data_IF_482934443589
#
_entry.id   IF_482934443589
#
_cell.length_a   1.000
_cell.length_b   1.000
_cell.length_c   1.000
_cell.angle_alpha   90.00
_cell.angle_beta   90.00
_cell.angle_gamma   90.00
#
_symmetry.space_group_name_H-M   'P 1'
#
loop_
_entity.id
_entity.type
_entity.pdbx_description
1 polymer ?
#
# COMPACT_ATOMS: atom_id res chain seq x y z
N UNK A 1 -9.83 -18.70 32.47
CA UNK A 1 -9.42 -18.29 31.25
C UNK A 1 -7.93 -17.39 32.05
N UNK A 2 -8.22 -16.39 32.41
CA UNK A 2 -7.18 -15.15 33.29
C UNK A 2 -6.02 -15.67 33.97
N UNK A 3 -6.02 -16.83 35.08
CA UNK A 3 -5.11 -17.35 35.55
C UNK A 3 -4.34 -17.92 34.85
N UNK A 4 -4.30 -18.42 33.44
CA UNK A 4 -3.08 -19.42 32.50
C UNK A 4 -2.33 -17.75 31.57
N UNK A 5 -3.03 -16.47 31.21
CA UNK A 5 -2.56 -15.65 31.19
C UNK A 5 -2.04 -14.92 32.36
N UNK A 6 -2.04 -14.99 33.14
CA UNK A 6 -1.39 -14.27 34.09
C UNK A 6 -0.13 -15.14 34.42
N UNK A 7 -0.19 -16.22 34.53
CA UNK A 7 1.11 -17.38 34.46
C UNK A 7 2.20 -17.08 33.56
N UNK A 8 1.71 -17.23 32.29
CA UNK A 8 2.41 -17.14 30.66
C UNK A 8 3.04 -15.56 30.94
N UNK A 9 2.19 -14.52 31.58
CA UNK A 9 3.06 -13.17 31.53
C UNK A 9 4.05 -13.34 32.64
N UNK A 10 3.64 -13.70 33.87
CA UNK A 10 4.51 -13.94 35.18
C UNK A 10 6.35 -14.62 34.47
N UNK A 11 5.58 -16.12 33.84
CA UNK A 11 6.95 -16.62 33.19
C UNK A 11 7.71 -15.50 31.75
N UNK A 12 6.90 -15.19 31.42
CA UNK A 12 7.64 -14.13 30.35
C UNK A 12 8.41 -12.95 31.06
N UNK A 13 7.92 -12.41 32.35
CA UNK A 13 8.71 -11.80 32.79
C UNK A 13 10.35 -12.13 33.44
N UNK A 14 9.85 -13.48 34.16
CA UNK A 14 10.86 -14.08 34.71
C UNK A 14 12.05 -14.60 33.49
N UNK A 15 11.82 -14.50 32.45
CA UNK A 15 12.46 -14.84 31.16
C UNK A 15 12.90 -13.79 30.70
N UNK A 16 12.40 -12.96 30.34
CA UNK A 16 12.84 -11.29 30.40
C UNK A 16 14.26 -10.85 31.15
N UNK A 17 14.17 -10.76 32.28
CA UNK A 17 14.88 -10.51 33.44
C UNK A 17 15.80 -11.42 33.59
N UNK A 18 15.60 -12.38 33.74
CA UNK A 18 16.82 -14.13 34.41
C UNK A 18 16.23 -15.27 33.24
N UNK A 19 16.71 -14.95 31.85
CA UNK A 19 16.64 -15.88 31.35
C UNK A 19 17.86 -16.86 31.47
N UNK A 20 18.73 -17.03 32.06
CA UNK A 20 19.69 -17.78 32.84
C UNK A 20 20.96 -18.12 31.30
N UNK A 21 20.58 -17.45 30.51
CA UNK A 21 21.97 -17.38 29.41
C UNK A 21 23.22 -17.23 30.10
N UNK A 22 24.18 -17.90 29.74
CA UNK A 22 25.92 -17.30 29.95
C UNK A 22 25.74 -16.08 28.89
N UNK A 23 26.71 -15.14 29.49
CA UNK A 23 27.30 -14.01 28.76
C UNK A 23 28.84 -14.56 28.10
N UNK A 24 29.10 -15.29 28.39
CA UNK A 24 30.14 -16.38 27.90
C UNK A 24 29.39 -17.82 27.14
N UNK A 25 28.45 -17.10 26.37
CA UNK A 25 28.66 -17.47 25.15
C UNK A 25 29.76 -16.52 24.03
N UNK A 26 30.44 -17.28 23.62
CA UNK A 26 31.49 -17.14 22.85
C UNK A 26 31.54 -16.60 22.24
N UNK A 27 31.74 -15.51 20.90
CA UNK A 27 31.47 -15.30 19.75
C UNK A 27 31.38 -16.54 18.61
N UNK A 28 30.62 -17.22 19.06
CA UNK A 28 29.96 -18.28 17.98
C UNK A 28 29.57 -17.08 17.13
N UNK A 29 29.59 -16.69 15.95
CA UNK A 29 28.94 -16.38 14.65
C UNK A 29 27.56 -16.67 14.74
N UNK A 30 27.02 -16.37 15.77
CA UNK A 30 25.71 -16.26 15.42
C UNK A 30 25.68 -15.53 13.41
N UNK A 31 25.13 -16.70 12.89
CA UNK A 31 25.82 -16.87 11.47
C UNK A 31 25.72 -15.06 11.21
N UNK A 32 27.40 -14.97 10.63
CA UNK A 32 27.39 -13.99 9.36
C UNK A 32 26.46 -14.34 8.57
N UNK A 33 25.40 -13.10 8.87
CA UNK A 33 24.10 -13.37 8.01
C UNK A 33 24.22 -12.86 6.77
N UNK A 34 23.84 -13.84 5.97
CA UNK A 34 24.93 -13.77 4.79
C UNK A 34 23.73 -12.27 4.35
N UNK A 35 24.04 -11.07 3.36
CA UNK A 35 22.95 -10.28 2.98
C UNK A 35 21.87 -10.98 2.72
N UNK A 36 21.87 -11.90 1.69
CA UNK A 36 20.54 -12.50 1.34
C UNK A 36 19.49 -13.12 2.39
N UNK A 37 19.91 -13.64 3.66
CA UNK A 37 19.36 -14.46 4.20
C UNK A 37 18.53 -13.38 5.22
N UNK A 38 19.79 -11.83 5.52
CA UNK A 38 18.49 -10.85 6.32
C UNK A 38 17.78 -10.49 5.02
N UNK A 39 18.01 -9.75 4.01
CA UNK A 39 16.84 -9.56 3.14
C UNK A 39 15.76 -10.65 3.25
N UNK A 40 16.24 -11.65 2.55
CA UNK A 40 14.94 -13.33 3.05
C UNK A 40 13.82 -13.18 3.98
N UNK A 41 14.61 -13.23 5.32
CA UNK A 41 13.74 -12.59 6.94
C UNK A 41 12.68 -11.34 6.61
N UNK A 42 13.39 -10.23 5.68
CA UNK A 42 12.74 -9.28 5.94
C UNK A 42 11.70 -9.04 4.82
N UNK A 43 12.09 -10.01 3.45
CA UNK A 43 10.85 -10.11 2.27
C UNK A 43 9.88 -11.17 3.35
N UNK A 44 9.82 -11.88 4.23
CA UNK A 44 9.25 -13.15 4.38
C UNK A 44 8.14 -12.40 5.58
N UNK A 45 8.80 -11.51 6.69
CA UNK A 45 8.25 -10.78 7.31
C UNK A 45 6.98 -9.99 6.58
N UNK A 46 7.58 -9.27 5.62
CA UNK A 46 6.33 -8.14 4.69
C UNK A 46 5.50 -9.31 3.76
N UNK A 47 5.34 -10.68 3.65
CA UNK A 47 4.32 -10.89 2.93
C UNK A 47 3.76 -11.71 3.86
N UNK A 48 4.17 -12.39 5.06
CA UNK A 48 3.74 -13.09 6.24
C UNK A 48 2.25 -11.96 6.43
N UNK A 49 3.11 -10.52 6.66
CA UNK A 49 1.92 -9.62 7.20
C UNK A 49 0.63 -8.79 5.99
N UNK A 50 1.16 -8.89 5.03
CA UNK A 50 0.26 -9.04 3.91
C UNK A 50 -0.81 -9.89 3.91
N UNK A 51 -0.35 -11.31 3.57
CA UNK A 51 -1.35 -12.70 3.70
C UNK A 51 -2.21 -12.52 4.86
N UNK A 52 -1.85 -12.47 5.74
CA UNK A 52 -2.43 -12.37 7.20
C UNK A 52 -3.41 -11.27 7.40
N UNK A 53 -3.18 -10.05 6.49
CA UNK A 53 -4.20 -9.09 6.16
C UNK A 53 -5.39 -9.31 4.92
N UNK A 54 -5.10 -10.33 4.41
CA UNK A 54 -5.81 -10.74 3.69
C UNK A 54 -7.09 -11.75 4.27
N UNK A 55 -7.02 -11.74 5.46
CA UNK A 55 -7.97 -12.71 6.67
C UNK A 55 -8.10 -14.45 5.68
N UNK A 56 -7.04 -14.93 5.56
CA UNK A 56 -7.09 -16.62 5.28
C UNK A 56 -7.68 -16.69 6.43
N UNK A 57 -7.56 -18.52 5.82
CA UNK A 57 -8.56 -19.44 6.78
C UNK A 57 -7.93 -19.46 8.57
N UNK A 58 -5.88 -19.93 7.77
CA UNK A 58 -5.11 -19.72 9.30
C UNK A 58 -4.13 -18.91 9.10
N UNK A 59 -3.82 -18.25 10.19
CA UNK A 59 -2.66 -17.84 10.75
C UNK A 59 -1.61 -18.24 10.29
N UNK A 60 -0.86 -17.40 9.26
CA UNK A 60 0.99 -17.99 9.00
C UNK A 60 1.72 -17.42 9.99
N UNK A 61 2.49 -18.33 10.15
CA UNK A 61 3.73 -17.86 11.70
C UNK A 61 5.03 -17.87 10.59
N UNK A 62 5.04 -18.81 9.63
CA UNK A 62 5.87 -18.69 8.83
C UNK A 62 5.95 -18.84 7.49
N UNK A 63 5.90 -18.18 6.53
CA UNK A 63 5.53 -18.33 4.76
C UNK A 63 6.43 -19.29 3.93
N UNK A 64 7.34 -19.63 4.78
CA UNK A 64 8.27 -21.49 3.72
C UNK A 64 7.49 -22.50 4.34
N UNK A 65 7.42 -22.71 5.25
CA UNK A 65 6.70 -23.64 5.44
C UNK A 65 4.95 -24.11 5.70
N UNK A 66 3.94 -22.91 6.28
CA UNK A 66 2.83 -23.22 6.16
C UNK A 66 1.95 -22.96 4.54
N UNK A 67 2.87 -22.59 3.72
CA UNK A 67 2.33 -22.47 2.23
C UNK A 67 2.91 -23.69 1.28
N UNK A 68 3.82 -24.48 2.18
CA UNK A 68 3.92 -26.00 1.35
C UNK A 68 2.84 -26.58 0.98
N UNK A 69 1.65 -26.79 1.51
CA UNK A 69 0.24 -27.46 1.06
C UNK A 69 -0.01 -27.03 0.18
N UNK A 70 -0.30 -25.73 -0.57
CA UNK A 70 -0.71 -25.24 -1.95
C UNK A 70 -1.62 -23.97 -1.31
N UNK A 71 -2.67 -24.54 -0.24
CA UNK A 71 -3.86 -24.09 0.02
C UNK A 71 -3.82 -22.54 0.87
N UNK A 72 -3.10 -22.30 1.31
CA UNK A 72 -3.22 -20.79 1.84
C UNK A 72 -3.05 -19.92 0.58
N UNK A 73 -1.83 -20.13 -0.26
CA UNK A 73 -1.85 -19.93 -1.76
C UNK A 73 -2.81 -19.53 -2.87
N UNK A 74 -4.05 -20.92 -3.07
CA UNK A 74 -5.11 -20.94 -3.36
C UNK A 74 -6.43 -20.17 -2.75
N UNK A 75 -6.60 -19.87 -1.65
CA UNK A 75 -7.35 -19.28 -0.88
C UNK A 75 -7.14 -17.20 -1.18
N UNK A 76 -5.79 -17.19 -1.43
CA UNK A 76 -5.46 -15.94 -1.48
C UNK A 76 -5.27 -15.64 -3.28
N UNK A 77 -5.16 -16.20 -4.06
CA UNK A 77 -5.54 -16.25 -5.47
C UNK A 77 -7.05 -16.32 -5.62
N UNK A 78 -8.02 -16.58 -4.52
CA UNK A 78 -8.84 -16.62 -5.05
C UNK A 78 -10.08 -15.11 -4.84
N UNK A 79 -9.46 -14.60 -3.39
CA UNK A 79 -9.63 -13.47 -3.23
C UNK A 79 -8.98 -12.13 -3.89
N UNK A 80 -7.71 -12.31 -4.54
CA UNK A 80 -7.19 -11.77 -5.59
C UNK A 80 -7.96 -11.68 -7.20
N UNK A 81 -8.66 -12.77 -7.00
CA UNK A 81 -8.97 -12.90 -8.32
C UNK A 81 -10.44 -13.97 -8.46
N UNK A 82 -11.55 -13.37 -7.56
CA UNK A 82 -12.88 -13.70 -7.69
C UNK A 82 -13.16 -15.45 -8.89
N UNK A 83 -13.29 -16.59 -8.31
CA UNK A 83 -13.26 -17.20 -9.19
C UNK A 83 -12.23 -18.38 -9.96
N UNK A 84 -10.94 -18.13 -10.00
CA UNK A 84 -10.24 -18.40 -10.64
C UNK A 84 -9.71 -19.80 -9.92
N UNK A 85 -10.06 -20.04 -8.85
CA UNK A 85 -9.57 -21.39 -8.25
C UNK A 85 -10.72 -22.49 -8.41
N UNK A 86 -10.58 -23.32 -9.14
CA UNK A 86 -11.38 -24.57 -9.31
C UNK A 86 -11.13 -25.26 -7.95
N UNK A 87 -12.06 -24.93 -7.02
CA UNK A 87 -12.16 -25.79 -5.63
C UNK A 87 -12.27 -27.26 -5.28
N UNK A 88 -13.23 -27.68 -6.71
CA UNK A 88 -13.25 -29.10 -6.86
C UNK A 88 -11.94 -30.39 -6.75
N UNK A 89 -11.13 -29.78 -6.95
CA UNK A 89 -9.60 -30.23 -7.76
C UNK A 89 -8.65 -30.09 -6.31
N UNK A 90 -9.02 -28.92 -5.54
CA UNK A 90 -8.34 -28.68 -4.37
C UNK A 90 -8.43 -29.39 -3.18
N UNK A 91 -7.10 -29.83 -2.48
CA UNK A 91 -7.60 -30.67 -1.13
C UNK A 91 -6.86 -29.77 -0.10
N UNK A 92 -8.14 -30.00 1.46
CA UNK A 92 -8.40 -29.03 1.95
C UNK A 92 -7.37 -29.83 3.48
N UNK A 93 -6.40 -28.54 4.04
CA UNK A 93 -5.80 -29.22 5.09
C UNK A 93 -6.39 -30.10 6.23
N UNK A 94 -5.86 -31.15 6.64
CA UNK A 94 -4.84 -31.44 6.91
C UNK A 94 -4.51 -32.68 5.91
N UNK A 95 -3.48 -32.32 4.88
CA UNK A 95 -3.21 -33.21 3.71
C UNK A 95 -2.08 -34.31 3.78
N UNK A 96 -2.55 -35.23 4.46
CA UNK A 96 -1.87 -36.86 4.94
C UNK A 96 -1.12 -37.07 3.01
N UNK A 97 -1.48 -37.14 2.40
CA UNK A 97 -1.01 -38.08 1.21
C UNK A 97 -0.22 -36.50 0.20
N UNK A 98 1.27 -36.95 -0.06
CA UNK A 98 2.01 -36.06 -0.63
C UNK A 98 1.62 -35.59 -1.82
N UNK A 99 1.34 -36.19 -2.59
CA UNK A 99 0.71 -35.69 -3.75
C UNK A 99 -0.35 -35.09 -4.02
N UNK A 100 -1.09 -34.92 -3.12
CA UNK A 100 -2.14 -33.65 -2.62
C UNK A 100 -1.41 -32.53 -2.82
N UNK A 101 -0.48 -32.39 -2.04
CA UNK A 101 0.16 -31.00 -1.84
C UNK A 101 0.74 -30.79 -3.39
N UNK A 102 1.40 -31.52 -3.99
CA UNK A 102 1.68 -31.11 -5.19
C UNK A 102 0.64 -30.93 -6.41
N UNK A 103 -0.27 -31.05 -5.97
CA UNK A 103 -1.85 -31.05 -6.78
C UNK A 103 -2.06 -29.20 -6.56
N UNK A 104 -2.12 -29.29 -5.45
CA UNK A 104 -2.51 -27.64 -4.99
C UNK A 104 -1.71 -26.68 -5.26
N UNK A 105 -0.33 -27.20 -5.10
CA UNK A 105 0.96 -26.25 -6.00
C UNK A 105 0.75 -26.10 -7.22
N UNK A 106 0.87 -27.30 -7.96
CA UNK A 106 0.88 -26.97 -9.33
C UNK A 106 -0.73 -26.67 -9.85
N UNK A 107 -2.40 -26.21 -9.36
CA UNK A 107 -2.88 -25.45 -9.55
C UNK A 107 -2.32 -23.91 -9.20
N UNK A 108 -1.65 -23.81 -7.95
CA UNK A 108 -1.13 -22.34 -7.91
C UNK A 108 -0.41 -21.85 -8.99
N UNK A 109 0.77 -22.57 -9.69
CA UNK A 109 1.48 -22.10 -10.18
C UNK A 109 0.65 -22.43 -11.83
N UNK A 110 -0.20 -22.70 -12.50
CA UNK A 110 -1.34 -23.04 -13.75
C UNK A 110 -1.65 -21.75 -13.42
N UNK A 111 -2.36 -21.43 -11.85
CA UNK A 111 -3.29 -19.50 -12.32
C UNK A 111 -2.11 -18.88 -12.25
N UNK A 112 -0.86 -18.70 -11.45
CA UNK A 112 -0.19 -17.83 -11.81
C UNK A 112 0.16 -17.59 -13.35
N UNK A 113 0.56 -18.70 -14.31
CA UNK A 113 0.74 -18.69 -15.43
C UNK A 113 -0.82 -17.78 -16.09
N UNK A 114 -1.70 -18.49 -15.87
CA UNK A 114 -2.97 -17.41 -16.57
C UNK A 114 -3.04 -15.87 -16.15
N UNK A 115 -2.37 -15.77 -15.06
CA UNK A 115 -2.10 -14.33 -14.35
C UNK A 115 -1.32 -13.53 -14.91
N UNK A 116 -0.36 -14.38 -15.49
CA UNK A 116 0.60 -13.45 -16.71
C UNK A 116 1.89 -13.58 -15.66
N UNK A 117 2.04 -14.59 -14.82
CA UNK A 117 3.05 -14.42 -13.82
C UNK A 117 4.71 -14.60 -14.68
N UNK A 118 5.56 -14.46 -14.55
CA UNK A 118 6.97 -14.67 -15.02
C UNK A 118 7.09 -15.93 -13.81
N UNK A 119 6.80 -17.18 -13.93
CA UNK A 119 7.17 -18.30 -13.70
C UNK A 119 7.91 -19.06 -14.57
N UNK A 120 9.15 -19.31 -14.95
CA UNK A 120 10.50 -19.82 -15.64
C UNK A 120 10.68 -20.72 -14.77
N UNK A 121 10.89 -21.44 -15.12
CA UNK A 121 11.09 -22.77 -14.11
C UNK A 121 11.11 -23.41 -12.70
N UNK A 122 9.63 -22.68 -12.76
CA UNK A 122 8.49 -22.86 -11.34
C UNK A 122 7.66 -24.02 -11.60
N UNK A 123 7.40 -25.06 -10.39
CA UNK A 123 6.60 -26.39 -10.60
C UNK A 123 6.05 -26.28 -9.30
N UNK A 124 5.00 -26.64 -9.20
CA UNK A 124 4.32 -27.28 -7.85
C UNK A 124 5.48 -27.36 -7.13
N UNK A 125 6.15 -28.80 -7.42
CA UNK A 125 7.13 -29.28 -6.34
C UNK A 125 8.30 -28.46 -5.47
N UNK A 126 8.53 -27.01 -6.19
CA UNK A 126 9.54 -26.11 -5.57
C UNK A 126 8.72 -25.78 -4.26
N UNK A 127 7.52 -25.71 -4.58
CA UNK A 127 6.80 -24.81 -3.43
C UNK A 127 6.48 -25.69 -2.19
N UNK A 128 6.21 -26.85 -2.74
CA UNK A 128 6.43 -28.39 -1.47
C UNK A 128 7.53 -28.59 -1.15
N UNK A 129 8.52 -28.24 -1.67
CA UNK A 129 10.03 -28.29 -1.17
C UNK A 129 10.10 -26.93 -0.23
N UNK A 130 9.65 -25.90 -0.50
CA UNK A 130 10.01 -24.67 0.80
C UNK A 130 11.18 -23.94 -0.03
N UNK A 131 11.57 -23.92 -1.31
CA UNK A 131 11.77 -22.87 -1.85
C UNK A 131 12.09 -21.77 -1.61
N UNK A 132 12.54 -21.39 -1.03
CA UNK A 132 12.58 -19.94 -0.12
C UNK A 132 12.24 -18.51 -1.55
N UNK A 133 13.41 -18.67 -2.24
CA UNK A 133 13.66 -17.98 -3.38
C UNK A 133 12.39 -17.41 -4.57
N UNK A 134 12.18 -18.90 -4.83
CA UNK A 134 10.61 -18.96 -5.55
C UNK A 134 9.41 -18.51 -4.79
N UNK A 135 8.93 -19.07 -3.52
CA UNK A 135 8.10 -18.49 -2.86
C UNK A 135 7.92 -17.07 -2.64
N UNK A 136 8.83 -16.40 -2.73
CA UNK A 136 8.94 -15.03 -2.35
C UNK A 136 8.99 -14.17 -3.56
N UNK A 137 9.83 -14.97 -4.83
CA UNK A 137 9.19 -14.28 -6.17
C UNK A 137 7.57 -14.36 -6.88
N UNK A 138 7.19 -16.11 -6.05
CA UNK A 138 6.02 -15.78 -6.39
C UNK A 138 4.87 -14.59 -5.56
N UNK A 139 5.07 -14.69 -4.65
CA UNK A 139 4.39 -13.69 -3.11
C UNK A 139 4.74 -12.62 -4.02
N UNK A 140 5.74 -12.00 -4.29
CA UNK A 140 5.91 -10.77 -5.19
C UNK A 140 4.92 -10.77 -6.13
N UNK A 141 5.13 -11.08 -7.49
CA UNK A 141 4.07 -11.13 -8.51
C UNK A 141 2.66 -10.91 -8.23
N UNK A 142 2.16 -11.91 -6.99
CA UNK A 142 1.18 -12.02 -6.69
C UNK A 142 0.27 -11.12 -5.62
N UNK A 143 0.55 -10.17 -4.88
CA UNK A 143 0.97 -8.64 -3.92
C UNK A 143 1.27 -7.60 -5.18
N UNK A 144 1.98 -7.88 -6.07
CA UNK A 144 1.76 -6.41 -7.22
C UNK A 144 0.43 -6.36 -7.92
N UNK A 145 0.12 -8.06 -8.61
CA UNK A 145 -1.00 -7.60 -9.26
C UNK A 145 -2.45 -7.69 -8.31
N UNK A 146 -2.21 -7.88 -7.50
CA UNK A 146 -3.53 -7.28 -6.53
C UNK A 146 -3.16 -6.17 -6.11
N UNK A 147 -2.71 -5.30 -5.80
CA UNK A 147 -2.47 -4.16 -6.03
C UNK A 147 -2.67 -3.85 -7.24
N UNK A 148 -2.27 -3.56 -8.68
CA UNK A 148 -2.59 -3.53 -9.79
C UNK A 148 -4.19 -3.43 -9.74
N UNK A 149 -4.60 -4.60 -9.96
CA UNK A 149 -5.91 -4.78 -9.50
C UNK A 149 -7.21 -3.66 -8.71
N UNK A 150 -6.32 -3.67 -7.87
CA UNK A 150 -7.14 -3.10 -6.80
C UNK A 150 -6.82 -1.31 -7.51
N UNK A 151 -6.59 -0.95 -8.02
CA UNK A 151 -5.96 0.34 -8.33
C UNK A 151 -6.74 0.67 -9.94
N UNK A 152 -7.10 -0.41 -10.58
CA UNK A 152 -7.88 -0.95 -11.99
C UNK A 152 -9.23 -0.86 -11.61
N UNK A 153 -9.76 -1.10 -10.73
CA UNK A 153 -11.33 -0.95 -9.80
C UNK A 153 -11.73 0.10 -9.60
N UNK A 154 -10.59 0.72 -9.21
CA UNK A 154 -11.50 2.43 -8.79
C UNK A 154 -11.42 2.86 -9.98
N UNK A 155 -10.02 3.04 -10.94
CA UNK A 155 -10.40 3.60 -12.14
C UNK A 155 -11.60 2.88 -13.62
N UNK A 156 -12.75 3.02 -12.67
CA UNK A 156 -14.31 2.78 -13.75
C UNK A 156 -14.35 4.05 -14.94
N UNK A 157 -13.88 4.77 -14.86
CA UNK A 157 -13.88 6.05 -15.80
C UNK A 157 -12.38 5.69 -16.95
N UNK A 158 -11.75 5.30 -16.71
CA UNK A 158 -10.03 5.42 -17.82
C UNK A 158 -10.32 4.23 -18.76
N UNK A 159 -11.67 4.33 -19.96
CA UNK A 159 -10.98 3.51 -20.92
C UNK A 159 -10.55 2.26 -21.39
N UNK A 160 -10.39 1.30 -19.97
CA UNK A 160 -9.78 0.09 -20.31
C UNK A 160 -8.11 0.14 -19.75
N UNK A 161 -7.61 1.24 -19.76
CA UNK A 161 -6.11 1.38 -19.89
C UNK A 161 -6.00 0.48 -18.90
N UNK A 162 -4.79 -0.27 -18.99
CA UNK A 162 -4.35 -1.32 -17.92
C UNK A 162 -2.64 -0.54 -17.27
N UNK A 163 -2.79 0.06 -15.86
CA UNK A 163 -2.19 0.71 -14.59
C UNK A 163 -0.83 0.24 -15.08
N UNK A 164 0.22 0.10 -15.27
CA UNK A 164 1.65 0.13 -15.18
C UNK A 164 2.35 0.83 -14.35
N UNK A 165 3.55 0.11 -13.30
CA UNK A 165 4.35 0.85 -12.89
C UNK A 165 4.85 2.38 -13.14
N UNK A 166 4.95 2.66 -14.50
CA UNK A 166 5.18 3.75 -14.78
C UNK A 166 4.09 4.65 -15.01
N UNK A 167 2.58 4.48 -15.10
CA UNK A 167 1.39 5.41 -14.69
C UNK A 167 1.22 5.80 -13.18
N UNK A 168 1.82 4.88 -12.49
CA UNK A 168 2.44 5.32 -11.24
C UNK A 168 3.07 6.52 -11.07
N UNK A 169 4.07 6.04 -11.35
CA UNK A 169 5.53 7.06 -11.16
C UNK A 169 4.87 8.53 -12.10
N UNK A 170 4.48 8.57 -13.19
CA UNK A 170 4.06 9.06 -13.52
C UNK A 170 3.01 10.47 -12.30
N UNK A 171 2.38 9.40 -12.42
CA UNK A 171 0.90 10.13 -11.56
C UNK A 171 1.36 10.92 -10.06
N UNK A 172 2.71 9.84 -9.20
CA UNK A 172 3.35 10.39 -8.67
C UNK A 172 3.51 12.22 -8.22
N UNK A 173 4.94 12.09 -9.88
CA UNK A 173 5.35 12.86 -9.97
C UNK A 173 4.28 14.20 -10.13
N UNK A 174 3.33 14.01 -11.02
CA UNK A 174 2.28 15.00 -11.47
C UNK A 174 1.67 15.18 -9.76
N UNK A 175 1.60 14.73 -9.42
CA UNK A 175 1.06 14.79 -8.17
C UNK A 175 1.25 15.85 -6.78
N UNK A 176 3.12 15.41 -7.13
CA UNK A 176 3.97 16.22 -6.38
C UNK A 176 4.13 17.58 -6.88
N UNK A 177 4.28 17.88 -8.53
CA UNK A 177 4.51 18.91 -8.87
C UNK A 177 2.84 19.88 -9.20
N UNK A 178 1.75 19.50 -8.52
CA UNK A 178 0.83 20.23 -8.71
C UNK A 178 0.50 20.77 -7.35
N UNK A 179 1.20 20.32 -6.19
CA UNK A 179 1.45 21.07 -5.40
C UNK A 179 2.37 21.98 -4.55
N UNK A 180 3.04 22.43 -5.89
CA UNK A 180 4.26 23.46 -6.06
C UNK A 180 5.75 22.87 -5.97
N UNK A 181 6.04 21.90 -5.52
CA UNK A 181 7.39 21.55 -4.90
C UNK A 181 7.78 21.20 -6.43
N UNK A 182 9.25 21.09 -6.38
CA UNK A 182 9.70 20.69 -7.45
C UNK A 182 10.60 19.40 -7.39
N UNK A 183 10.63 18.81 -6.32
CA UNK A 183 10.71 17.24 -6.18
C UNK A 183 10.37 16.59 -7.03
N UNK A 184 11.07 15.41 -8.03
CA UNK A 184 10.73 14.66 -8.93
C UNK A 184 11.48 13.59 -8.66
N UNK A 185 11.11 12.34 -8.84
CA UNK A 185 12.12 10.50 -9.42
C UNK A 185 11.83 9.83 -10.87
N UNK A 186 13.00 10.18 -11.12
CA UNK A 186 12.55 9.13 -12.26
C UNK A 186 12.55 7.26 -12.36
N UNK A 187 12.60 6.84 -11.54
CA UNK A 187 12.05 5.63 -10.97
C UNK A 187 12.69 5.16 -9.55
N UNK A 188 11.51 3.87 -9.36
CA UNK A 188 11.48 3.32 -7.87
C UNK A 188 12.71 2.95 -7.32
N UNK A 189 13.83 3.23 -8.34
CA UNK A 189 15.17 2.78 -7.83
C UNK A 189 15.91 3.43 -7.55
N UNK A 190 15.65 5.32 -7.47
CA UNK A 190 16.39 6.44 -7.49
C UNK A 190 17.22 6.92 -6.13
N UNK A 191 18.33 7.03 -5.91
CA UNK A 191 18.60 6.88 -4.64
C UNK A 191 18.25 8.32 -4.07
N UNK A 192 18.07 8.85 -4.65
CA UNK A 192 16.94 10.43 -3.97
C UNK A 192 16.13 9.92 -3.22
N UNK A 193 15.15 9.32 -3.09
CA UNK A 193 14.57 8.60 -2.84
C UNK A 193 14.37 8.45 -0.99
N UNK A 194 15.86 7.56 -0.97
CA UNK A 194 16.31 7.38 0.66
C UNK A 194 16.50 9.02 1.46
N UNK A 195 16.30 9.82 1.52
CA UNK A 195 16.26 10.66 1.80
C UNK A 195 14.72 11.22 2.77
N UNK A 196 13.76 10.80 1.93
CA UNK A 196 12.19 10.46 2.32
C UNK A 196 11.25 11.52 1.60
N UNK A 197 11.65 12.73 1.37
CA UNK A 197 11.39 14.29 1.19
C UNK A 197 10.35 13.85 -0.04
N UNK A 198 10.46 13.42 -1.24
CA UNK A 198 9.55 13.31 -1.77
C UNK A 198 8.24 12.43 -1.73
N UNK A 199 8.66 11.73 -0.33
CA UNK A 199 7.12 10.66 -0.11
C UNK A 199 6.35 11.49 0.70
N UNK A 200 7.04 12.38 1.56
CA UNK A 200 6.53 13.54 2.94
C UNK A 200 6.00 14.32 1.26
N UNK A 201 6.61 14.90 1.01
CA UNK A 201 5.43 16.02 -0.57
C UNK A 201 4.51 14.80 -1.21
N UNK A 202 4.31 13.96 -1.32
CA UNK A 202 3.38 13.10 -2.20
C UNK A 202 2.31 12.96 -1.19
N UNK A 203 2.54 12.90 0.29
CA UNK A 203 1.70 12.16 1.24
C UNK A 203 0.79 13.80 1.52
N UNK A 204 1.50 15.27 1.54
CA UNK A 204 1.20 16.56 1.69
C UNK A 204 0.01 16.71 0.39
N UNK A 205 0.57 16.32 -0.47
CA UNK A 205 0.04 16.55 -1.80
C UNK A 205 -1.28 15.92 -1.92
N UNK A 206 -1.54 14.37 -1.53
CA UNK A 206 -2.57 13.94 -1.28
C UNK A 206 -3.75 14.08 -0.59
N UNK A 207 -2.71 14.44 1.03
CA UNK A 207 -3.78 15.21 1.97
C UNK A 207 -2.81 16.63 2.99
N UNK A 208 -3.55 17.53 2.73
CA UNK A 208 -2.66 18.50 3.16
C UNK A 208 -3.30 18.48 4.86
N UNK A 209 -1.89 18.91 5.28
CA UNK A 209 -1.88 18.95 6.87
C UNK A 209 -1.52 17.10 7.05
N UNK A 210 -1.75 16.60 6.23
CA UNK A 210 -0.57 15.16 6.81
C UNK A 210 0.03 15.33 7.37
N UNK A 211 1.47 15.98 6.71
CA UNK A 211 2.63 16.30 7.52
C UNK A 211 2.96 17.40 8.10
N UNK A 212 3.31 17.29 9.36
CA UNK A 212 4.01 18.56 10.33
C UNK A 212 5.58 18.52 9.75
N UNK A 213 5.88 19.77 8.87
CA UNK A 213 7.17 19.78 8.44
C UNK A 213 8.15 20.46 9.71
N UNK A 214 8.10 20.87 10.87
CA UNK A 214 8.70 20.60 12.14
C UNK A 214 9.70 19.59 12.35
N UNK A 215 8.72 18.19 12.04
CA UNK A 215 9.28 17.08 12.23
C UNK A 215 10.33 16.57 11.10
N UNK A 216 10.09 16.63 10.00
CA UNK A 216 10.71 16.48 9.05
C UNK A 216 12.57 16.84 9.10
N UNK A 217 13.39 16.01 8.83
CA UNK A 217 14.64 16.19 8.71
C UNK A 217 15.34 16.28 7.16
N UNK A 218 16.54 16.14 7.09
CA UNK A 218 17.27 16.70 5.72
C UNK A 218 17.50 15.50 5.07
N UNK A 219 17.18 14.66 5.87
CA UNK A 219 17.82 12.89 5.11
C UNK A 219 19.40 12.63 5.49
N UNK A 220 19.64 13.54 5.32
CA UNK A 220 21.83 13.36 5.34
C UNK A 220 22.30 12.24 6.23
N UNK A 221 21.82 12.17 7.38
CA UNK A 221 22.46 11.09 8.11
C UNK A 221 21.48 9.82 7.79
N UNK A 222 21.90 9.03 8.11
CA UNK A 222 21.31 7.40 8.11
C UNK A 222 20.56 7.39 9.29
N UNK A 223 20.40 7.81 10.37
CA UNK A 223 19.56 8.37 11.90
C UNK A 223 18.33 9.69 11.10
N UNK A 224 18.77 10.38 10.68
CA UNK A 224 17.40 11.44 9.46
C UNK A 224 16.56 10.49 8.93
N UNK A 225 17.49 10.33 7.73
CA UNK A 225 16.47 9.57 6.88
C UNK A 225 15.43 8.48 7.86
N UNK A 226 16.27 7.49 8.27
CA UNK A 226 15.18 6.64 9.55
C UNK A 226 14.44 7.13 9.97
N UNK A 227 13.94 8.32 10.63
CA UNK A 227 13.50 9.42 11.11
C UNK A 227 12.30 9.58 10.08
N UNK A 228 12.59 10.09 9.12
CA UNK A 228 11.49 10.75 7.60
C UNK A 228 11.06 9.38 7.13
N UNK A 229 11.53 8.09 7.39
CA UNK A 229 11.26 6.94 6.70
C UNK A 229 10.11 6.01 7.85
N UNK A 230 10.23 6.27 9.00
CA UNK A 230 9.11 6.06 10.22
C UNK A 230 8.18 7.13 10.02
N UNK A 231 8.47 8.40 9.92
CA UNK A 231 6.99 9.39 9.76
C UNK A 231 6.16 8.90 8.31
N UNK A 232 6.88 8.77 7.17
CA UNK A 232 6.20 8.11 6.45
C UNK A 232 5.37 7.31 6.21
N UNK A 233 5.32 6.25 6.67
CA UNK A 233 5.03 5.03 7.29
C UNK A 233 3.73 5.07 8.05
N UNK A 234 4.65 6.38 9.02
CA UNK A 234 2.95 6.24 9.97
C UNK A 234 1.81 6.98 9.38
N UNK A 235 2.61 7.88 9.08
CA UNK A 235 1.01 8.50 8.11
C UNK A 235 0.38 7.95 7.32
N UNK A 236 1.44 7.53 6.01
CA UNK A 236 0.44 6.30 5.30
C UNK A 236 -0.34 5.49 5.76
N UNK A 237 0.07 4.71 6.80
CA UNK A 237 -0.99 3.96 7.62
C UNK A 237 -1.98 4.56 8.41
N UNK A 238 -1.68 5.93 9.30
CA UNK A 238 -2.82 7.11 9.21
C UNK A 238 -3.99 7.35 8.31
N UNK A 239 -3.68 7.57 7.10
CA UNK A 239 -4.62 7.51 5.93
C UNK A 239 -5.50 6.56 5.60
N UNK A 240 -4.80 5.31 6.04
CA UNK A 240 -5.53 3.81 5.90
C UNK A 240 -4.86 3.28 4.82
N UNK A 241 -3.81 3.64 4.08
CA UNK A 241 -3.07 2.92 3.30
C UNK A 241 -2.29 1.57 4.01
N UNK A 242 -2.62 0.38 3.15
CA UNK A 242 -2.25 -1.29 3.92
C UNK A 242 -0.71 -1.64 3.40
N UNK A 243 -0.36 -1.18 3.83
CA UNK A 243 1.09 -1.09 3.64
C UNK A 243 2.15 -1.93 5.01
N UNK A 244 2.89 -2.61 4.53
CA UNK A 244 4.00 -3.69 5.19
C UNK A 244 5.66 -3.26 5.34
N UNK A 245 5.82 -3.02 4.86
CA UNK A 245 7.36 -2.24 4.21
C UNK A 245 7.75 -1.81 5.83
N UNK A 246 9.22 -1.93 5.71
CA UNK A 246 9.90 -1.30 7.06
C UNK A 246 10.56 -0.13 6.72
N UNK A 247 11.60 1.43 7.46
CA UNK A 247 11.83 2.03 7.63
C UNK A 247 13.39 2.07 6.49
N UNK A 248 13.72 0.77 6.95
CA UNK A 248 15.12 -0.11 5.97
C UNK A 248 14.55 -0.05 4.73
N UNK A 249 13.58 -0.29 4.37
CA UNK A 249 13.05 -0.23 2.88
C UNK A 249 13.08 0.84 1.95
N UNK A 250 12.84 1.84 2.89
CA UNK A 250 12.64 3.19 2.75
C UNK A 250 14.46 3.48 2.30
N UNK A 251 15.57 3.86 3.52
CA UNK A 251 16.64 3.82 3.41
C UNK A 251 17.61 3.41 1.96
N UNK A 252 17.20 2.02 2.00
CA UNK A 252 17.73 1.36 1.13
C UNK A 252 17.18 1.18 -0.30
N UNK A 253 16.00 1.74 -0.57
CA UNK A 253 15.83 1.99 -1.63
C UNK A 253 14.98 0.87 -2.33
N UNK A 254 14.56 -0.11 -1.39
CA UNK A 254 13.92 -0.76 -1.86
C UNK A 254 12.66 -0.86 -3.29
N UNK A 255 12.86 -0.83 -4.36
CA UNK A 255 12.23 -0.37 -5.16
C UNK A 255 10.77 -1.11 -5.36
N UNK A 256 10.46 -3.09 -4.77
CA UNK A 256 9.37 -3.27 -4.60
C UNK A 256 8.41 -2.64 -3.53
N UNK A 257 9.09 -2.05 -2.98
CA UNK A 257 8.43 -1.52 -1.73
C UNK A 257 8.39 0.15 -1.84
N UNK A 258 9.01 0.92 -2.89
CA UNK A 258 9.10 2.31 -3.49
C UNK A 258 7.33 2.17 -4.23
N UNK A 259 7.08 0.86 -4.91
CA UNK A 259 6.16 0.90 -5.52
C UNK A 259 5.06 0.71 -4.91
N UNK A 260 5.16 -0.36 -4.26
CA UNK A 260 4.30 -0.61 -3.40
C UNK A 260 3.54 0.64 -2.28
N UNK A 261 4.44 1.32 -1.49
CA UNK A 261 4.24 2.16 -0.91
C UNK A 261 3.18 3.51 -2.06
N UNK A 262 4.14 3.92 -2.84
CA UNK A 262 2.83 4.87 -3.63
C UNK A 262 1.98 4.19 -4.48
N UNK A 263 2.15 2.81 -4.90
CA UNK A 263 0.78 2.87 -5.85
C UNK A 263 -0.77 2.62 -4.03
N UNK A 264 -0.07 2.44 -2.95
CA UNK A 264 -1.29 2.38 -1.95
C UNK A 264 -1.78 3.79 -1.34
N UNK A 265 -0.44 4.95 -1.34
CA UNK A 265 -1.24 6.31 -1.40
C UNK A 265 -1.94 7.03 -2.40
N UNK A 266 -2.08 5.97 -3.62
CA UNK A 266 -2.62 6.31 -5.02
C UNK A 266 -4.06 5.81 -5.06
N UNK A 267 -4.38 4.63 -4.54
CA UNK A 267 -5.23 3.98 -4.48
C UNK A 267 -6.32 4.59 -2.99
N UNK A 268 -5.71 4.99 -2.14
CA UNK A 268 -6.45 5.97 -1.15
C UNK A 268 -6.88 7.25 -1.85
N UNK A 269 -6.01 7.72 -2.47
CA UNK A 269 -6.53 9.33 -3.21
C UNK A 269 -7.58 9.39 -4.00
N UNK A 270 -7.57 8.04 -4.93
CA UNK A 270 -8.36 7.44 -5.81
C UNK A 270 -10.05 7.02 -5.53
N UNK A 271 -9.70 6.68 -4.01
CA UNK A 271 -10.90 5.86 -3.57
C UNK A 271 -11.62 7.48 -2.70
N UNK A 272 -10.94 8.11 -2.39
CA UNK A 272 -12.03 9.43 -1.70
C UNK A 272 -13.13 9.42 -2.94
N UNK A 273 -14.05 10.07 -1.85
CA UNK A 273 -15.16 10.71 -3.61
C UNK A 273 -14.39 11.94 -3.91
N UNK A 274 -14.57 13.11 -4.66
CA UNK A 274 -14.49 13.83 -5.22
C UNK A 274 -14.76 15.13 -4.82
N UNK A 275 -14.32 15.51 -3.69
CA UNK A 275 -14.61 16.72 -3.21
C UNK A 275 -15.02 17.97 -3.68
N UNK A 276 -15.58 18.28 -4.62
CA UNK A 276 -16.02 19.68 -5.36
C UNK A 276 -14.74 21.04 -4.70
N UNK A 277 -13.86 21.23 -5.51
CA UNK A 277 -12.45 21.96 -4.98
C UNK A 277 -13.47 23.35 -5.97
N UNK A 278 -13.81 24.53 -4.87
CA UNK A 278 -13.86 25.86 -5.26
C UNK A 278 -12.61 26.01 -6.21
N UNK A 279 -13.60 26.46 -7.87
CA UNK A 279 -12.59 26.84 -8.54
C UNK A 279 -12.55 28.15 -8.11
N UNK A 280 -11.56 28.76 -7.71
CA UNK A 280 -10.93 30.77 -7.30
C UNK A 280 -10.71 30.95 -8.92
N UNK A 281 -11.84 31.72 -9.10
CA UNK A 281 -12.20 32.58 -10.37
C UNK A 281 -11.38 33.92 -9.57
N UNK A 282 -9.82 34.04 -10.11
CA UNK A 282 -8.67 34.97 -9.78
C UNK A 282 -9.47 36.10 -11.03
N UNK A 283 -10.57 36.46 -10.73
CA UNK A 283 -10.81 37.65 -11.25
C UNK A 283 -10.21 39.01 -10.77
N UNK A 284 -9.20 39.42 -12.12
CA UNK A 284 -7.67 40.37 -11.34
C UNK A 284 -8.54 41.89 -11.99
N UNK A 285 -9.31 42.57 -11.12
CA UNK A 285 -9.76 43.94 -11.22
C UNK A 285 -8.98 44.58 -11.29
N UNK A 286 -7.98 44.73 -12.52
CA UNK A 286 -7.45 46.09 -12.90
C UNK A 286 -8.31 47.43 -12.97
N UNK A 287 -7.99 48.35 -12.20
CA UNK A 287 -8.89 49.18 -12.46
C UNK A 287 -8.78 49.83 -13.98
N UNK A 288 -10.02 50.72 -14.79
CA UNK A 288 -10.10 51.70 -15.52
C UNK A 288 -11.29 52.20 -15.68
N UNK A 289 -11.24 53.62 -14.94
CA UNK A 289 -12.37 54.60 -15.00
C UNK A 289 -11.96 55.52 -16.31
N UNK A 290 -13.17 55.72 -17.26
CA UNK A 290 -13.00 56.69 -18.10
C UNK A 290 -14.34 56.83 -18.46
N UNK A 291 -14.74 58.11 -18.34
CA UNK A 291 -16.19 58.88 -18.91
C UNK A 291 -16.65 58.35 -20.13
N UNK A 292 -17.93 58.66 -20.57
CA UNK A 292 -18.88 58.97 -21.35
C UNK A 292 -20.17 58.88 -20.57
N UNK A 293 -20.89 60.44 -20.75
CA UNK A 293 -22.38 60.59 -20.70
C UNK A 293 -23.17 59.85 -22.52
N UNK A 294 -24.11 59.81 -22.40
CA UNK A 294 -25.70 60.05 -21.65
C UNK A 294 -26.62 58.64 -21.64
N UNK A 295 -27.72 58.95 -21.54
CA UNK A 295 -28.92 60.18 -20.91
C UNK A 295 -30.04 59.80 -20.62
N UNK A 296 -30.78 60.95 -20.22
CA UNK A 296 -32.01 61.31 -19.89
C UNK A 296 -33.47 59.70 -20.13
N UNK A 297 -33.78 59.81 -19.48
CA UNK A 297 -35.72 59.87 -19.00
C UNK A 297 -35.56 59.02 -17.89
N UNK A 298 -36.34 59.85 -17.11
CA UNK A 298 -37.66 60.00 -16.77
C UNK A 298 -38.64 59.12 -17.21
N UNK A 299 -40.02 58.80 -15.95
CA UNK A 299 -40.59 58.93 -14.71
C UNK A 299 -41.68 58.43 -14.79
N UNK A 300 -42.11 57.79 -13.62
CA UNK A 300 -42.52 58.66 -11.87
C UNK A 300 -43.22 56.99 -11.65
N UNK A 301 -43.31 57.10 -10.14
CA UNK A 301 -44.83 56.69 -9.13
C UNK A 301 -45.93 55.73 -9.97
N UNK A 302 -46.48 54.80 -8.90
CA UNK A 302 -46.33 55.11 -7.53
C UNK A 302 -47.52 54.27 -7.21
N UNK A 303 -47.20 53.45 -5.77
CA UNK A 303 -48.29 52.52 -4.85
C UNK A 303 -49.45 52.35 -5.06
N UNK A 304 -49.88 51.37 -4.48
CA UNK A 304 -50.52 50.70 -3.45
C UNK A 304 -52.22 50.64 -4.16
N UNK A 305 -53.11 49.75 -3.83
CA UNK A 305 -53.05 48.75 -2.88
C UNK A 305 -53.95 47.59 -2.92
N UNK A 306 -54.52 46.69 -1.97
CA UNK A 306 -55.76 45.70 -1.99
C UNK A 306 -55.79 44.97 -2.80
N UNK A 307 -56.22 43.54 -2.19
CA UNK A 307 -57.26 42.57 -1.71
C UNK A 307 -58.27 42.76 -1.88
N UNK A 308 -58.65 41.06 -1.66
CA UNK A 308 -60.07 40.94 -2.01
C UNK A 308 -60.45 40.06 -3.52
N UNK A 309 -61.16 38.88 -3.31
CA UNK A 309 -61.23 37.81 -2.60
C UNK A 309 -62.27 36.00 -3.39
N UNK A 310 -61.99 35.60 -2.68
CA UNK A 310 -62.54 34.26 -2.75
C UNK A 310 -63.47 33.73 -4.13
N UNK A 311 -63.32 32.30 -3.81
CA UNK A 311 -64.31 31.49 -4.95
C UNK A 311 -63.59 30.59 -5.70
N UNK A 312 -63.62 29.30 -5.77
CA UNK A 312 -64.12 28.31 -6.37
C UNK A 312 -63.77 27.77 -7.70
N UNK A 313 -63.35 26.95 -8.20
CA UNK A 313 -63.96 25.60 -8.19
C UNK A 313 -62.87 24.68 -8.10
#
# INVERSE_FOLDING_TARGET
MALRTLIFAFVALIFQHRNGLSTQTKQISFLETLPDDAQISREERVFRFWLNSMANSSYIDNVFEDLRNGWILLETLDKVSPGIVNWKIASKPPIKMPFRKVENCNQVVKIGKQLKFSLVNIAGNDIVQGNKKLILAYLWQLMRYNMLQLLKNLRFHSHGKEITDADILEWANSKVRNSGSQSRTDSFKDKSLSDGIFFLELLSAVQPRSVNWSLVTKGLSEEEKKMNATYIISIARKLGCSIFLLPEDIIEVNQKMMLTLTASIMYWNLKQPAEERPCGSSDSETGSILDTSSNSTMDDTASESSIDDNSSN
#
